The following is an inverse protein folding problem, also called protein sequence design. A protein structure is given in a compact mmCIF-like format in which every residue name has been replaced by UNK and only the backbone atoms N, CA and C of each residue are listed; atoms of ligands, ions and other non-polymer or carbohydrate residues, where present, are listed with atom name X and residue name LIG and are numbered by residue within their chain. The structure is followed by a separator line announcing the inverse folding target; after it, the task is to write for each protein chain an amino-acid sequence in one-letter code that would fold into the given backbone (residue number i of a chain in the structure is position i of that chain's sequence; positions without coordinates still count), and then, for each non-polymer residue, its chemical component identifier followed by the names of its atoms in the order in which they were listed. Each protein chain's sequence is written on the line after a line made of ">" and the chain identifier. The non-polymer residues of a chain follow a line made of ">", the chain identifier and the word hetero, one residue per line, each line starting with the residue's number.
data_IF_178264464585
#
_entry.id   IF_178264464585
#
_cell.length_a   1.000
_cell.length_b   1.000
_cell.length_c   1.000
_cell.angle_alpha   90.00
_cell.angle_beta   90.00
_cell.angle_gamma   90.00
#
_symmetry.space_group_name_H-M   'P 1'
#
loop_
_entity.id
_entity.type
_entity.pdbx_description
1 polymer ?
#
# COMPACT_ATOMS: atom_id res chain seq x y z
N UNK A 1 27.05 -5.83 11.35
CA UNK A 1 27.35 -4.58 10.57
C UNK A 1 26.00 -4.98 9.11
N UNK A 2 25.85 -6.07 8.66
CA UNK A 2 25.20 -5.97 7.42
C UNK A 2 23.49 -5.44 7.84
N UNK A 3 23.21 -6.05 8.81
CA UNK A 3 21.57 -5.65 9.51
C UNK A 3 21.55 -4.14 9.89
N UNK A 4 22.36 -3.45 10.06
CA UNK A 4 22.50 -1.96 9.81
C UNK A 4 22.63 -1.11 8.87
N UNK A 5 23.34 -1.50 7.74
CA UNK A 5 23.30 -1.11 6.41
C UNK A 5 22.04 -1.07 5.44
N UNK A 6 21.43 -2.80 5.80
CA UNK A 6 20.52 -2.80 4.97
C UNK A 6 19.15 -1.58 5.90
N UNK A 7 18.76 -1.30 6.74
CA UNK A 7 18.47 -0.47 7.74
C UNK A 7 18.62 0.91 7.27
N UNK A 8 20.07 1.20 6.63
CA UNK A 8 20.00 2.87 6.56
C UNK A 8 19.30 2.88 4.76
N UNK A 9 20.18 1.96 4.11
CA UNK A 9 19.32 1.69 2.49
C UNK A 9 17.99 1.58 2.38
N UNK A 10 17.20 1.22 3.44
CA UNK A 10 15.37 0.93 3.46
C UNK A 10 15.39 2.94 3.43
N UNK A 11 15.12 3.16 5.05
CA UNK A 11 15.53 4.59 5.22
C UNK A 11 15.58 5.56 3.99
N UNK A 12 16.57 5.47 3.47
CA UNK A 12 16.91 6.20 2.65
C UNK A 12 15.82 6.63 1.33
N UNK A 13 15.40 5.30 1.06
CA UNK A 13 14.62 4.56 -0.50
C UNK A 13 13.01 4.96 0.13
N UNK A 14 12.88 5.02 1.70
CA UNK A 14 11.38 5.30 2.18
C UNK A 14 11.23 7.03 2.27
N UNK A 15 12.65 7.70 2.53
CA UNK A 15 12.79 9.40 2.50
C UNK A 15 12.69 9.38 1.10
N UNK A 16 13.30 9.03 0.08
CA UNK A 16 13.26 9.64 -1.11
C UNK A 16 11.85 9.30 -1.69
N UNK A 17 11.06 8.25 -1.84
CA UNK A 17 9.46 8.32 -1.79
C UNK A 17 8.70 9.48 -1.47
N UNK A 18 8.82 9.38 0.38
CA UNK A 18 8.66 10.77 0.83
C UNK A 18 8.66 12.34 0.34
N UNK A 19 9.65 12.15 -0.52
CA UNK A 19 10.40 13.61 -0.77
C UNK A 19 9.71 13.47 -2.05
N UNK A 20 9.38 12.42 -3.40
CA UNK A 20 8.91 12.66 -4.59
C UNK A 20 7.70 12.73 -4.69
N UNK A 21 7.18 11.77 -3.40
CA UNK A 21 4.90 12.52 -3.09
C UNK A 21 4.95 13.73 -2.90
N UNK A 22 5.52 13.60 -1.71
CA UNK A 22 5.93 15.25 -1.56
C UNK A 22 6.39 16.64 -2.66
N UNK A 23 7.39 16.32 -3.14
CA UNK A 23 7.23 17.40 -4.21
C UNK A 23 6.17 17.04 -5.65
N UNK A 24 5.87 16.01 -5.72
CA UNK A 24 4.12 15.74 -6.42
C UNK A 24 3.47 16.84 -5.69
N UNK A 25 2.93 16.45 -4.70
CA UNK A 25 1.84 17.46 -3.68
C UNK A 25 1.89 18.71 -4.04
N UNK A 26 3.28 18.93 -3.98
CA UNK A 26 3.78 20.34 -3.56
C UNK A 26 3.44 21.18 -5.33
N UNK A 27 3.42 19.87 -6.46
CA UNK A 27 3.56 20.26 -7.52
C UNK A 27 2.07 20.74 -8.00
N UNK A 28 1.32 19.82 -7.71
CA UNK A 28 -0.30 19.83 -7.83
C UNK A 28 -0.78 21.10 -7.17
N UNK A 29 -0.31 21.58 -5.62
CA UNK A 29 -0.57 22.49 -5.44
C UNK A 29 -0.23 23.77 -5.58
N UNK A 30 0.98 23.84 -6.49
CA UNK A 30 1.63 24.98 -7.18
C UNK A 30 0.16 25.18 -8.43
N UNK A 31 -0.28 24.35 -9.22
CA UNK A 31 -1.29 24.16 -10.07
C UNK A 31 -2.30 24.60 -10.04
N UNK A 32 -2.74 24.00 -8.21
CA UNK A 32 -4.13 24.74 -8.23
C UNK A 32 -3.82 25.97 -7.95
N UNK A 33 -2.83 26.82 -7.02
CA UNK A 33 -2.51 27.84 -6.50
C UNK A 33 -2.25 29.05 -8.37
N UNK A 34 -1.64 28.83 -9.25
CA UNK A 34 -1.45 29.40 -9.95
C UNK A 34 -2.72 29.77 -11.19
N UNK A 35 -3.91 28.72 -11.05
CA UNK A 35 -5.18 29.23 -11.10
C UNK A 35 -5.94 29.88 -10.43
N UNK A 36 -5.77 30.36 -9.45
CA UNK A 36 -6.43 31.08 -7.87
C UNK A 36 -5.89 32.60 -7.87
N UNK A 37 -4.88 32.83 -8.21
CA UNK A 37 -4.33 33.91 -8.15
C UNK A 37 -4.33 35.02 -9.91
N UNK A 38 -5.01 33.85 -11.11
CA UNK A 38 -5.72 34.83 -12.32
C UNK A 38 -7.20 35.34 -12.05
N UNK A 39 -7.90 34.61 -11.22
CA UNK A 39 -8.79 34.92 -11.85
C UNK A 39 -9.66 36.40 -11.02
N UNK A 40 -8.49 37.46 -10.64
CA UNK A 40 -9.23 38.47 -9.76
C UNK A 40 -10.01 39.46 -10.92
N UNK A 41 -10.00 39.00 -12.20
CA UNK A 41 -9.71 40.89 -13.38
C UNK A 41 -10.38 40.05 -14.03
N UNK A 42 -11.39 39.51 -14.41
CA UNK A 42 -12.33 38.99 -15.55
C UNK A 42 -13.62 38.27 -15.39
N UNK A 43 -14.66 39.26 -15.29
CA UNK A 43 -16.17 38.22 -14.78
C UNK A 43 -16.46 37.89 -16.34
N UNK A 44 -16.39 36.90 -16.66
CA UNK A 44 -16.57 35.90 -17.81
C UNK A 44 -16.51 34.54 -17.61
N UNK A 45 -17.72 33.87 -17.56
CA UNK A 45 -18.03 32.87 -16.94
C UNK A 45 -17.52 31.79 -17.47
N UNK A 46 -15.63 31.34 -16.70
CA UNK A 46 -15.23 30.00 -16.99
C UNK A 46 -15.90 28.70 -16.14
N UNK A 47 -16.25 28.12 -17.42
CA UNK A 47 -17.16 26.52 -17.14
C UNK A 47 -16.04 25.82 -16.03
N UNK A 48 -16.30 25.59 -15.13
CA UNK A 48 -15.90 24.82 -14.19
C UNK A 48 -14.16 24.81 -14.11
N UNK A 49 -13.91 24.96 -13.07
CA UNK A 49 -12.31 24.69 -13.04
C UNK A 49 -12.63 23.07 -12.89
N UNK A 50 -12.23 22.26 -13.82
CA UNK A 50 -12.01 21.36 -13.74
C UNK A 50 -11.30 20.37 -12.51
N UNK A 51 -11.81 19.85 -11.20
CA UNK A 51 -11.35 19.55 -10.07
C UNK A 51 -10.42 18.02 -10.58
N UNK A 52 -9.05 18.28 -10.16
CA UNK A 52 -8.18 16.79 -11.26
C UNK A 52 -9.79 15.89 -10.79
N UNK A 53 -9.39 14.97 -12.12
CA UNK A 53 -10.05 13.49 -12.32
C UNK A 53 -9.25 12.96 -12.57
N UNK A 54 -9.06 11.85 -11.86
CA UNK A 54 -8.39 10.45 -12.36
C UNK A 54 -8.92 10.05 -13.27
N UNK A 55 -8.07 9.81 -14.40
CA UNK A 55 -8.35 8.95 -15.39
C UNK A 55 -9.17 7.46 -15.35
N UNK A 56 -10.36 7.52 -15.30
CA UNK A 56 -11.08 6.86 -15.05
C UNK A 56 -9.97 4.94 -15.68
N UNK A 57 -9.73 4.27 -14.77
CA UNK A 57 -8.70 3.48 -15.39
C UNK A 57 -9.77 1.94 -14.94
N UNK A 58 -10.74 1.73 -14.30
CA UNK A 58 -11.34 1.09 -14.00
C UNK A 58 -12.99 1.06 -14.29
N UNK A 59 -13.29 0.10 -14.95
CA UNK A 59 -14.75 -0.07 -15.80
C UNK A 59 -15.69 -0.48 -14.67
N UNK A 60 -15.26 -0.81 -13.74
CA UNK A 60 -16.55 -1.61 -12.74
C UNK A 60 -16.03 -0.89 -11.16
N UNK A 61 -15.58 0.44 -11.26
CA UNK A 61 -15.17 1.83 -10.12
C UNK A 61 -16.15 2.81 -10.79
N UNK A 62 -17.03 2.93 -10.48
CA UNK A 62 -17.66 4.18 -10.51
C UNK A 62 -17.34 5.05 -10.19
N UNK A 63 -17.69 6.40 -10.69
CA UNK A 63 -17.19 7.81 -10.78
C UNK A 63 -17.70 8.28 -9.57
N UNK A 64 -18.89 7.60 -9.21
CA UNK A 64 -19.60 8.26 -7.88
C UNK A 64 -19.73 7.60 -6.85
N UNK A 65 -18.81 6.55 -6.74
CA UNK A 65 -18.58 5.61 -5.57
C UNK A 65 -17.51 6.46 -4.55
N UNK A 66 -17.89 6.44 -3.65
CA UNK A 66 -17.27 7.34 -2.19
C UNK A 66 -15.78 6.38 -2.35
N UNK A 67 -14.80 5.49 -2.21
CA UNK A 67 -13.52 4.90 -2.64
C UNK A 67 -13.39 5.43 -4.27
N UNK A 68 -13.85 5.77 -4.97
CA UNK A 68 -13.35 6.13 -6.54
C UNK A 68 -12.08 6.69 -6.44
N UNK A 69 -11.71 8.25 -5.49
CA UNK A 69 -10.44 8.66 -5.25
C UNK A 69 -9.61 7.79 -5.11
N UNK A 70 -9.45 6.94 -4.03
CA UNK A 70 -8.83 5.97 -2.85
C UNK A 70 -8.20 4.76 -4.22
N UNK A 71 -8.97 4.26 -4.86
CA UNK A 71 -9.25 3.23 -6.12
C UNK A 71 -8.09 3.89 -7.04
N UNK A 72 -8.47 5.02 -7.37
CA UNK A 72 -7.80 5.39 -8.48
C UNK A 72 -6.22 6.22 -8.04
N UNK A 73 -6.30 6.17 -7.10
CA UNK A 73 -4.87 6.67 -6.25
C UNK A 73 -3.58 5.37 -5.95
N UNK A 74 -4.58 4.60 -5.55
CA UNK A 74 -3.84 3.08 -4.53
C UNK A 74 -2.98 2.81 -6.45
N UNK A 75 -3.63 2.58 -6.95
CA UNK A 75 -3.68 2.67 -8.76
C UNK A 75 -2.22 3.09 -9.55
N UNK A 76 -2.55 4.56 -9.56
CA UNK A 76 -1.47 5.62 -9.62
C UNK A 76 -0.40 5.43 -8.59
N UNK A 77 -0.25 5.10 -7.09
CA UNK A 77 1.15 5.03 -6.57
C UNK A 77 1.80 3.62 -6.59
N UNK A 78 0.79 2.89 -7.58
CA UNK A 78 1.54 1.41 -8.25
C UNK A 78 0.78 0.21 -7.03
N UNK A 79 0.52 0.65 -5.96
CA UNK A 79 -0.07 -0.33 -4.73
C UNK A 79 -1.25 -0.99 -5.19
N UNK A 80 -1.78 -1.21 -5.63
CA UNK A 80 -2.92 -1.83 -6.36
C UNK A 80 -2.87 -2.30 -8.16
N UNK A 81 -3.17 -3.02 -8.56
CA UNK A 81 -3.44 -2.74 -10.07
C UNK A 81 -4.41 -3.29 -10.51
N UNK A 82 -5.12 -3.89 -9.27
CA UNK A 82 -6.75 -4.42 -9.85
C UNK A 82 -6.29 -6.13 -10.36
N UNK A 83 -7.61 -6.66 -10.60
CA UNK A 83 -7.01 -7.67 -11.26
C UNK A 83 -6.97 -7.93 -12.67
N UNK A 84 -7.15 -6.87 -13.45
CA UNK A 84 -6.65 -7.06 -14.98
C UNK A 84 -6.44 -5.88 -15.51
N UNK A 85 -6.32 -5.38 -16.61
CA UNK A 85 -5.70 -3.74 -16.96
C UNK A 85 -7.13 -2.45 -17.06
N UNK A 86 -8.36 -3.33 -16.52
CA UNK A 86 -9.42 -2.56 -16.73
C UNK A 86 -10.75 -2.92 -15.88
N UNK A 87 -9.80 -3.99 -15.12
CA UNK A 87 -11.39 -4.20 -13.68
C UNK A 87 -10.56 -4.45 -12.34
N UNK A 88 -10.73 -3.71 -11.28
CA UNK A 88 -10.14 -3.43 -9.71
C UNK A 88 -10.49 -5.06 -9.28
N UNK A 89 -11.90 -4.99 -9.13
CA UNK A 89 -12.50 -6.08 -8.63
C UNK A 89 -12.85 -5.52 -7.37
N UNK A 90 -13.88 -4.78 -6.76
CA UNK A 90 -14.02 -4.16 -5.43
C UNK A 90 -14.99 -5.05 -4.30
N UNK A 91 -15.47 -6.01 -5.19
CA UNK A 91 -15.72 -6.87 -4.08
C UNK A 91 -15.38 -8.19 -3.87
N UNK A 92 -14.03 -8.24 -4.47
CA UNK A 92 -13.45 -9.90 -4.05
C UNK A 92 -12.84 -9.59 -2.72
N UNK A 93 -12.38 -10.54 -2.56
CA UNK A 93 -11.68 -10.43 -1.47
C UNK A 93 -10.00 -10.61 -1.61
N UNK A 94 -8.94 -10.12 -0.74
CA UNK A 94 -7.56 -10.18 -1.35
C UNK A 94 -6.79 -11.75 -0.54
N UNK A 95 -5.89 -12.05 -0.93
CA UNK A 95 -4.69 -13.16 -0.78
C UNK A 95 -4.17 -12.76 -0.01
N UNK A 96 -3.10 -13.47 0.73
CA UNK A 96 -2.56 -13.21 1.91
C UNK A 96 -0.80 -12.65 0.88
N UNK A 97 -0.56 -13.20 -0.33
CA UNK A 97 0.19 -12.53 -0.99
C UNK A 97 0.12 -11.90 -1.75
N UNK A 98 -1.46 -10.61 -1.93
CA UNK A 98 -1.42 -9.86 -2.25
C UNK A 98 -1.17 -8.64 -1.44
N UNK A 99 -1.94 -8.70 -0.21
CA UNK A 99 -1.42 -7.98 1.30
C UNK A 99 -0.19 -7.81 1.40
N UNK A 100 0.74 -8.82 1.47
CA UNK A 100 2.09 -8.75 1.65
C UNK A 100 3.34 -8.33 0.17
N UNK A 101 2.77 -7.92 -0.69
CA UNK A 101 3.14 -7.18 -1.89
C UNK A 101 2.83 -6.21 -2.05
N UNK A 102 1.45 -5.76 -1.02
CA UNK A 102 1.23 -4.14 -0.90
C UNK A 102 2.44 -3.69 0.14
N UNK A 103 2.51 -4.57 1.45
CA UNK A 103 3.23 -3.81 1.88
C UNK A 103 4.92 -3.73 1.34
N UNK A 104 4.93 -5.13 0.65
CA UNK A 104 6.77 -4.70 -0.28
C UNK A 104 6.59 -3.50 -1.18
N UNK A 105 5.55 -2.99 -1.48
CA UNK A 105 5.73 -1.72 -2.80
C UNK A 105 5.65 -0.22 -1.95
N UNK A 106 4.54 -0.87 -0.86
CA UNK A 106 5.06 0.25 0.46
C UNK A 106 6.43 0.72 0.89
N UNK A 107 6.99 -0.34 0.98
CA UNK A 107 8.09 -0.59 1.82
C UNK A 107 9.42 0.08 0.31
N UNK A 108 9.06 0.69 -0.63
CA UNK A 108 9.76 0.83 -2.11
C UNK A 108 10.59 -0.24 -2.71
N UNK A 109 9.91 -1.33 -2.50
CA UNK A 109 10.39 -2.63 -3.05
C UNK A 109 12.17 -3.10 -3.11
N UNK A 110 12.07 -2.94 -1.67
CA UNK A 110 13.73 -3.15 -1.76
C UNK A 110 14.31 -4.52 -2.23
N UNK A 111 15.67 -4.34 -2.59
CA UNK A 111 16.17 -5.52 -3.52
C UNK A 111 16.14 -6.53 -2.90
N UNK A 112 15.94 -7.90 -2.84
CA UNK A 112 15.56 -8.83 -1.86
C UNK A 112 15.97 -10.15 -3.14
N UNK A 113 16.68 -11.16 -2.71
CA UNK A 113 17.18 -12.62 -3.67
C UNK A 113 15.55 -13.37 -3.42
N UNK A 114 14.86 -13.87 -3.81
CA UNK A 114 13.84 -14.73 -4.21
C UNK A 114 14.68 -15.85 -3.61
N UNK A 115 13.95 -17.07 -2.78
CA UNK A 115 14.06 -18.23 -2.05
C UNK A 115 12.92 -18.74 -2.36
N UNK A 116 13.05 -20.38 -2.70
CA UNK A 116 12.05 -21.39 -2.47
C UNK A 116 12.08 -21.49 -1.39
N UNK A 117 11.54 -20.93 -0.31
CA UNK A 117 11.37 -21.15 1.71
C UNK A 117 10.47 -22.00 1.28
N UNK A 118 9.13 -21.55 0.55
CA UNK A 118 8.10 -22.25 1.04
C UNK A 118 7.39 -23.13 -0.21
N UNK A 119 6.10 -24.08 0.20
CA UNK A 119 5.98 -24.95 -0.95
C UNK A 119 5.38 -24.70 -1.84
N UNK A 120 4.76 -23.83 -1.48
CA UNK A 120 3.92 -22.61 -2.65
C UNK A 120 4.30 -21.73 -2.60
N UNK A 121 5.62 -21.02 -3.17
CA UNK A 121 6.53 -19.84 -3.32
C UNK A 121 7.65 -20.19 -4.47
N UNK A 122 7.22 -20.17 -5.78
CA UNK A 122 8.70 -20.75 -6.49
C UNK A 122 9.13 -18.99 -6.70
N UNK A 123 10.57 -19.05 -7.49
CA UNK A 123 11.03 -17.76 -7.55
C UNK A 123 10.81 -16.99 -8.42
N UNK A 124 10.15 -17.53 -9.36
CA UNK A 124 9.41 -16.53 -10.52
C UNK A 124 7.96 -16.46 -10.30
N UNK A 125 7.38 -16.44 -9.28
CA UNK A 125 6.21 -16.20 -9.04
C UNK A 125 6.02 -14.83 -8.86
N UNK A 126 5.15 -13.66 -9.20
CA UNK A 126 4.86 -12.67 -9.34
C UNK A 126 5.24 -11.77 -7.23
N UNK A 127 4.60 -12.71 -6.65
CA UNK A 127 4.88 -12.35 -5.17
C UNK A 127 6.13 -12.86 -4.20
N UNK A 128 6.88 -13.49 -4.70
CA UNK A 128 7.89 -14.37 -4.77
C UNK A 128 9.10 -13.30 -3.94
N UNK A 129 9.21 -12.12 -4.21
CA UNK A 129 10.07 -10.93 -3.98
C UNK A 129 9.40 -10.44 -2.36
N UNK A 130 8.42 -10.40 -2.46
CA UNK A 130 7.80 -10.09 -1.64
C UNK A 130 7.38 -10.97 -0.46
N UNK A 131 6.92 -12.23 -0.67
CA UNK A 131 7.06 -13.15 0.51
C UNK A 131 8.76 -13.39 0.98
N UNK A 132 9.30 -13.17 0.68
CA UNK A 132 10.41 -13.13 0.92
C UNK A 132 11.20 -12.51 1.73
N UNK A 133 10.79 -11.07 0.74
CA UNK A 133 11.22 -9.62 2.22
C UNK A 133 9.86 -10.28 3.40
N UNK A 134 8.91 -9.63 3.43
CA UNK A 134 8.32 -10.16 4.73
C UNK A 134 9.05 -10.96 5.58
N UNK A 135 9.22 -12.24 5.15
CA UNK A 135 9.90 -13.37 6.17
C UNK A 135 11.53 -12.62 6.75
N UNK A 136 12.05 -12.46 5.85
CA UNK A 136 13.47 -11.50 6.48
C UNK A 136 13.14 -10.03 7.29
N UNK A 137 12.07 -9.77 6.72
CA UNK A 137 11.74 -8.49 7.64
C UNK A 137 11.12 -8.54 9.36
N UNK A 138 10.65 -9.97 9.48
CA UNK A 138 9.66 -10.45 10.38
C UNK A 138 8.53 -10.05 10.18
N UNK A 139 7.91 -9.75 9.08
CA UNK A 139 6.71 -8.63 9.45
C UNK A 139 5.65 -10.27 8.97
N UNK A 140 6.05 -11.46 8.93
CA UNK A 140 5.17 -12.51 9.24
C UNK A 140 6.28 -13.72 9.12
N UNK A 141 5.71 -15.17 9.09
CA UNK A 141 6.39 -15.97 9.04
C UNK A 141 5.10 -17.04 8.13
N UNK A 142 5.60 -18.62 7.80
CA UNK A 142 4.89 -19.08 6.62
C UNK A 142 4.01 -20.11 7.88
N UNK A 143 4.03 -20.80 7.52
CA UNK A 143 2.78 -22.34 8.38
C UNK A 143 3.70 -22.86 8.49
N UNK A 144 2.96 -24.19 9.68
CA UNK A 144 4.04 -25.16 10.20
C UNK A 144 4.20 -26.48 9.08
N UNK A 145 2.86 -26.14 7.97
CA UNK A 145 3.34 -27.48 6.92
C UNK A 145 4.28 -26.86 6.33
N UNK A 146 4.99 -25.51 6.48
CA UNK A 146 6.08 -25.06 5.56
C UNK A 146 5.69 -24.25 3.98
N UNK A 147 4.20 -24.21 4.32
CA UNK A 147 3.32 -23.13 3.09
C UNK A 147 3.38 -21.97 3.40
N UNK A 148 3.51 -20.65 2.94
CA UNK A 148 3.17 -19.47 2.92
C UNK A 148 1.90 -19.27 3.01
N UNK A 149 0.32 -19.79 2.42
CA UNK A 149 -0.16 -19.59 2.20
C UNK A 149 -0.69 -18.30 1.18
N UNK A 150 0.06 -18.73 -0.12
CA UNK A 150 -0.29 -17.97 -1.20
C UNK A 150 -1.62 -17.07 -1.76
N UNK A 151 -2.69 -18.03 -1.51
CA UNK A 151 -3.32 -17.91 -2.34
C UNK A 151 -5.36 -17.74 -0.76
N UNK A 152 -4.79 -17.97 0.58
CA UNK A 152 -4.94 -18.11 0.88
C UNK A 152 -5.99 -16.20 1.42
N UNK A 153 -7.20 -16.15 1.43
CA UNK A 153 -7.88 -15.03 1.89
C UNK A 153 -7.18 -14.70 3.47
N UNK A 154 -6.53 -13.34 3.29
CA UNK A 154 -6.37 -13.00 4.82
C UNK A 154 -7.07 -12.13 5.59
N UNK A 155 -7.38 -12.65 6.98
CA UNK A 155 -8.26 -12.74 7.63
C UNK A 155 -8.13 -10.65 8.16
N UNK A 156 -8.34 -10.20 8.82
CA UNK A 156 -8.59 -8.75 9.36
C UNK A 156 -7.83 -8.61 10.07
N UNK A 157 -7.88 -9.86 11.04
CA UNK A 157 -6.51 -9.85 12.56
C UNK A 157 -5.15 -10.01 11.52
N UNK A 158 -4.82 -10.94 10.71
CA UNK A 158 -3.85 -11.52 10.11
C UNK A 158 -3.05 -9.76 9.97
N UNK A 159 -3.86 -9.11 9.18
CA UNK A 159 -3.58 -7.86 8.01
C UNK A 159 -3.20 -6.78 8.98
N UNK A 160 -4.00 -6.63 10.47
CA UNK A 160 -3.89 -6.07 11.47
C UNK A 160 -2.12 -6.21 12.12
N UNK A 161 -2.11 -7.70 12.37
CA UNK A 161 -0.30 -8.16 12.87
C UNK A 161 0.27 -7.91 11.95
N UNK A 162 0.09 -7.61 10.53
CA UNK A 162 1.48 -7.57 9.82
C UNK A 162 1.48 -5.82 9.65
N UNK A 163 0.55 -5.52 9.26
CA UNK A 163 0.77 -4.27 9.34
C UNK A 163 1.39 -3.30 10.26
N UNK A 164 1.17 -3.44 11.30
CA UNK A 164 1.47 -3.60 13.10
C UNK A 164 3.11 -3.24 12.74
N UNK A 165 3.58 -4.79 12.52
CA UNK A 165 4.87 -5.17 12.36
C UNK A 165 5.80 -4.32 11.41
N UNK A 166 5.38 -4.13 10.37
CA UNK A 166 5.39 -3.44 9.23
C UNK A 166 5.85 -1.75 9.69
N UNK A 167 4.89 -1.51 10.59
CA UNK A 167 4.33 0.22 10.64
C UNK A 167 5.74 0.30 11.91
N UNK A 168 6.02 -0.55 12.98
CA UNK A 168 6.95 -0.28 14.08
C UNK A 168 8.97 -0.72 13.17
N UNK A 169 8.57 -0.99 11.65
CA UNK A 169 10.25 -1.44 11.32
C UNK A 169 9.97 -0.42 10.38
N UNK A 170 8.98 0.73 9.37
CA UNK A 170 9.32 1.99 8.60
C UNK A 170 8.75 2.67 8.97
N UNK A 171 8.01 3.60 9.71
CA UNK A 171 7.97 4.83 10.39
C UNK A 171 8.97 4.89 11.57
N UNK A 172 9.54 4.52 12.21
CA UNK A 172 10.32 4.50 13.93
C UNK A 172 8.73 4.89 14.79
N UNK A 173 7.40 4.06 14.11
CA UNK A 173 6.37 4.79 15.44
C UNK A 173 6.81 3.15 16.49
N UNK A 174 6.71 4.30 17.39
CA UNK A 174 6.41 3.19 18.73
C UNK A 174 5.25 3.16 18.74
N UNK A 175 4.75 2.06 17.84
CA UNK A 175 3.26 1.42 18.07
C UNK A 175 2.99 0.64 19.24
N UNK A 176 2.72 1.99 20.01
CA UNK A 176 2.66 1.68 21.78
C UNK A 176 0.99 0.34 21.77
N UNK A 177 1.03 -0.50 22.28
CA UNK A 177 0.18 -1.48 21.85
C UNK A 177 -0.72 -1.23 23.22
N UNK A 178 -0.71 0.41 23.43
CA UNK A 178 -2.04 0.51 24.10
C UNK A 178 -3.32 0.74 23.39
N UNK A 179 -3.50 -0.01 22.72
CA UNK A 179 -4.89 0.08 22.17
C UNK A 179 -5.36 -0.27 23.00
N UNK A 180 -7.12 0.16 23.95
CA UNK A 180 -7.64 -0.54 24.27
C UNK A 180 -8.89 -0.93 23.64
N UNK A 181 -8.93 -2.07 23.38
CA UNK A 181 -10.02 -3.57 22.63
C UNK A 181 -11.21 -3.47 23.82
N UNK A 182 -11.26 -2.68 24.81
CA UNK A 182 -12.48 -2.84 25.26
C UNK A 182 -13.80 -2.00 24.67
N UNK A 183 -14.00 -1.44 23.72
CA UNK A 183 -14.65 -0.80 23.17
C UNK A 183 -14.87 -1.63 21.76
N UNK A 184 -14.60 -2.87 21.63
CA UNK A 184 -14.80 -3.78 20.56
C UNK A 184 -15.83 -5.13 21.03
N UNK A 185 -16.39 -5.67 20.61
CA UNK A 185 -17.44 -6.57 21.13
C UNK A 185 -16.95 -8.17 20.95
N UNK A 186 -16.40 -8.04 20.17
CA UNK A 186 -15.35 -9.29 19.61
C UNK A 186 -14.01 -9.12 20.60
N UNK A 187 -13.29 -8.40 21.09
CA UNK A 187 -12.10 -8.24 21.72
C UNK A 187 -11.51 -9.30 22.57
N UNK A 188 -12.60 -10.20 22.80
CA UNK A 188 -11.99 -11.10 23.51
C UNK A 188 -11.70 -12.86 22.58
N UNK A 189 -12.28 -12.77 21.69
CA UNK A 189 -11.77 -13.47 20.55
C UNK A 189 -10.80 -13.36 19.95
N UNK A 190 -10.18 -12.33 19.96
CA UNK A 190 -8.57 -12.34 19.22
C UNK A 190 -7.33 -12.90 19.77
N UNK A 191 -6.45 -13.53 19.11
CA UNK A 191 -5.75 -14.45 19.35
C UNK A 191 -4.43 -14.07 19.84
#
# INVERSE_FOLDING_TARGET
>A
AVKQRNKISILQSVNKFREEANKMKRKMQRFVTVSTAAALSLAMAVPGSAAYQPEQKFQDVSRSASYYEDVMDANYYGLMAGVSGKTFDTESTITRAMWVTMLYKMAGQPAVQSKDTFTDVKTGDWFAQAATWAVEQGITAGYEDGSFGVNQTITRQEMAVMASKFAAQYKDAAVSASGNLAGYADAGELD
#
